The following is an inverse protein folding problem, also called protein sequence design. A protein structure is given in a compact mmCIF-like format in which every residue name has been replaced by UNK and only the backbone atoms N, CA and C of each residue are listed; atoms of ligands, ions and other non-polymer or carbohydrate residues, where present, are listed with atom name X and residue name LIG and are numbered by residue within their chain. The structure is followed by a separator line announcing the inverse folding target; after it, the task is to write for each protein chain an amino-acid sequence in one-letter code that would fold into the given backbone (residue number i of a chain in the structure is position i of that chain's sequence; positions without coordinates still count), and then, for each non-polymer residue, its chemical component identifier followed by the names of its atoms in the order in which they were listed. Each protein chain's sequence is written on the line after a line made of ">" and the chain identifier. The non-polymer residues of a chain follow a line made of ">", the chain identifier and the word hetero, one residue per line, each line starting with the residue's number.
data_IF_495328841060
#
_entry.id   IF_495328841060
#
_cell.length_a   1.000
_cell.length_b   1.000
_cell.length_c   1.000
_cell.angle_alpha   90.00
_cell.angle_beta   90.00
_cell.angle_gamma   90.00
#
_symmetry.space_group_name_H-M   'P 1'
#
loop_
_entity.id
_entity.type
_entity.pdbx_description
1 polymer ?
#
# COMPACT_ATOMS: atom_id res chain seq x y z
N UNK A 1 -30.55 -40.07 -18.81
CA UNK A 1 -29.11 -39.60 -18.77
C UNK A 1 -29.03 -37.87 -17.66
N UNK A 2 -28.63 -38.09 -16.81
CA UNK A 2 -27.76 -38.70 -15.89
C UNK A 2 -26.24 -37.82 -16.42
N UNK A 3 -25.52 -36.71 -15.91
CA UNK A 3 -25.32 -36.17 -14.59
C UNK A 3 -25.26 -35.04 -14.11
N UNK A 4 -25.51 -34.76 -13.65
CA UNK A 4 -24.63 -34.51 -12.10
C UNK A 4 -23.34 -33.51 -11.73
N UNK A 5 -23.41 -32.48 -10.95
CA UNK A 5 -22.57 -31.58 -10.17
C UNK A 5 -23.04 -30.40 -9.97
N UNK A 6 -23.83 -29.46 -9.12
CA UNK A 6 -23.58 -29.65 -7.78
C UNK A 6 -23.60 -28.36 -6.82
N UNK A 7 -24.26 -27.94 -7.10
CA UNK A 7 -23.94 -26.30 -6.09
C UNK A 7 -24.25 -26.47 -4.42
N UNK A 8 -22.89 -26.67 -3.94
CA UNK A 8 -22.79 -27.48 -2.47
C UNK A 8 -23.43 -26.11 -1.64
N UNK A 9 -24.70 -26.29 -1.16
CA UNK A 9 -25.03 -26.17 0.02
C UNK A 9 -23.95 -25.30 1.32
N UNK A 10 -23.35 -24.53 1.24
CA UNK A 10 -22.39 -23.79 2.21
C UNK A 10 -23.16 -22.26 2.59
N UNK A 11 -24.48 -21.97 1.44
CA UNK A 11 -24.80 -20.53 1.90
C UNK A 11 -25.97 -20.23 2.72
N UNK A 12 -26.77 -21.71 3.75
CA UNK A 12 -27.45 -21.63 4.40
C UNK A 12 -26.98 -21.99 6.09
N UNK A 13 -26.13 -22.06 6.39
CA UNK A 13 -25.07 -22.44 7.65
C UNK A 13 -24.53 -21.18 8.76
N UNK A 14 -24.44 -20.23 7.92
CA UNK A 14 -24.33 -18.85 8.23
C UNK A 14 -24.78 -18.01 9.05
N UNK A 15 -26.04 -18.13 9.00
CA UNK A 15 -27.20 -17.88 10.13
C UNK A 15 -27.86 -18.03 11.51
N UNK A 16 -27.13 -19.24 11.76
CA UNK A 16 -27.35 -19.44 13.60
C UNK A 16 -26.34 -19.89 13.77
N UNK A 17 -25.16 -19.42 14.28
CA UNK A 17 -24.24 -19.41 15.05
C UNK A 17 -24.11 -18.12 15.87
N UNK A 18 -24.85 -16.73 15.76
CA UNK A 18 -24.56 -16.07 16.89
C UNK A 18 -25.39 -15.55 17.66
N UNK A 19 -26.10 -16.75 18.53
CA UNK A 19 -27.07 -16.76 19.38
C UNK A 19 -27.14 -17.99 20.27
N UNK A 20 -26.08 -17.89 20.87
CA UNK A 20 -26.11 -19.08 22.22
C UNK A 20 -24.72 -18.68 22.58
N UNK A 21 -24.95 -18.35 23.93
CA UNK A 21 -23.93 -18.07 24.58
C UNK A 21 -23.95 -19.46 25.76
N UNK A 22 -22.43 -20.29 25.30
CA UNK A 22 -22.07 -20.97 26.24
C UNK A 22 -20.37 -20.69 26.63
N UNK A 23 -20.51 -20.18 27.99
CA UNK A 23 -19.01 -20.28 28.33
C UNK A 23 -18.50 -21.62 28.48
N UNK A 24 -16.94 -22.22 27.97
CA UNK A 24 -16.41 -23.18 28.42
C UNK A 24 -14.50 -22.64 28.51
N UNK A 25 -14.65 -22.87 29.31
CA UNK A 25 -13.08 -22.97 29.89
C UNK A 25 -12.39 -23.41 28.96
N UNK A 26 -11.52 -23.70 28.24
CA UNK A 26 -10.38 -24.83 28.40
C UNK A 26 -9.51 -24.22 27.92
N UNK A 27 -8.15 -24.71 28.09
CA UNK A 27 -6.71 -24.32 28.41
C UNK A 27 -5.92 -23.95 27.03
N UNK A 28 -5.30 -22.70 27.10
CA UNK A 28 -3.62 -22.36 26.41
C UNK A 28 -3.89 -22.88 24.88
N UNK A 29 -4.38 -21.75 24.37
CA UNK A 29 -4.40 -21.83 22.83
C UNK A 29 -3.45 -20.64 22.92
N UNK A 30 -2.07 -21.11 22.39
CA UNK A 30 -0.73 -20.44 21.95
C UNK A 30 -1.34 -19.85 20.32
N UNK A 31 -0.98 -18.60 21.18
CA UNK A 31 -1.64 -17.78 19.78
C UNK A 31 -0.77 -17.95 18.38
N UNK A 32 -1.58 -18.30 17.38
CA UNK A 32 -1.26 -18.78 15.90
C UNK A 32 -1.41 -17.89 15.58
N UNK A 33 -0.49 -16.76 15.54
CA UNK A 33 -0.35 -15.30 14.84
C UNK A 33 -0.20 -15.48 12.97
N UNK A 34 -1.37 -15.67 12.62
CA UNK A 34 -1.57 -15.42 11.39
C UNK A 34 -0.55 -14.66 10.11
N UNK A 35 -0.10 -15.26 9.66
CA UNK A 35 0.75 -14.43 8.69
C UNK A 35 -0.17 -13.72 7.54
N UNK A 36 -0.15 -12.69 7.27
CA UNK A 36 -0.72 -11.60 6.30
C UNK A 36 0.38 -11.39 5.38
N UNK A 37 -0.42 -11.22 4.10
CA UNK A 37 0.90 -10.26 2.93
C UNK A 37 0.46 -9.43 2.35
N UNK A 38 0.97 -8.68 2.44
CA UNK A 38 0.49 -6.97 1.82
C UNK A 38 1.82 -7.01 0.15
N UNK A 39 1.14 -6.40 -0.81
CA UNK A 39 1.88 -6.15 -2.01
C UNK A 39 1.79 -4.95 -2.52
N UNK A 40 2.86 -4.40 -2.68
CA UNK A 40 3.23 -2.60 -3.48
C UNK A 40 3.67 -2.94 -4.97
N UNK A 41 2.88 -2.62 -5.48
CA UNK A 41 3.27 -2.23 -7.45
C UNK A 41 2.31 -1.60 -7.96
N UNK A 42 3.12 -0.62 -9.01
CA UNK A 42 2.42 0.95 -9.04
C UNK A 42 1.31 0.07 -10.27
N UNK A 43 0.26 0.51 -10.21
CA UNK A 43 -1.21 0.00 -10.71
C UNK A 43 -1.72 -1.00 -10.43
N UNK A 44 -1.25 -1.48 -9.27
CA UNK A 44 -1.60 -3.35 -8.73
C UNK A 44 -2.53 -2.63 -7.00
N UNK A 45 -3.95 -3.24 -7.30
CA UNK A 45 -4.70 -2.51 -5.62
C UNK A 45 -4.74 -0.86 -5.31
N UNK A 46 -4.82 0.14 -6.64
CA UNK A 46 -4.24 1.05 -6.64
C UNK A 46 -3.48 1.98 -6.21
N UNK A 47 -2.15 1.15 -6.37
CA UNK A 47 -0.65 1.56 -5.70
C UNK A 47 -0.23 2.31 -6.02
N UNK A 48 0.55 3.64 -6.20
CA UNK A 48 1.00 4.00 -6.90
C UNK A 48 2.49 4.92 -6.46
N UNK A 49 2.79 4.31 -5.03
CA UNK A 49 3.97 4.84 -4.31
C UNK A 49 5.56 4.55 -4.89
N UNK A 50 5.42 3.75 -6.24
CA UNK A 50 6.81 3.37 -6.41
C UNK A 50 7.76 5.06 -6.74
N UNK A 51 8.90 5.15 -6.77
CA UNK A 51 9.88 6.15 -6.79
C UNK A 51 11.16 5.51 -7.47
N UNK A 52 11.26 5.30 -8.75
CA UNK A 52 12.77 4.49 -9.21
C UNK A 52 12.84 5.49 -10.62
N UNK A 53 14.42 5.10 -11.10
CA UNK A 53 14.79 5.50 -12.34
C UNK A 53 16.55 5.07 -12.00
N UNK A 54 17.32 5.92 -13.48
CA UNK A 54 18.90 5.80 -13.02
C UNK A 54 19.47 7.08 -12.83
N UNK A 55 20.40 6.87 -12.36
CA UNK A 55 21.53 8.25 -12.22
C UNK A 55 23.02 7.80 -13.00
N UNK A 56 23.47 8.46 -13.59
CA UNK A 56 24.64 8.44 -14.20
C UNK A 56 25.63 9.31 -14.57
N UNK A 57 26.71 8.88 -14.51
CA UNK A 57 27.57 10.21 -13.95
C UNK A 57 28.23 10.46 -15.75
N UNK A 58 27.59 10.52 -17.00
CA UNK A 58 27.79 11.05 -17.59
C UNK A 58 27.18 12.68 -17.98
N UNK A 59 28.18 13.36 -18.86
CA UNK A 59 27.86 14.70 -19.24
C UNK A 59 28.87 15.78 -17.96
N UNK A 60 27.85 16.07 -17.01
CA UNK A 60 28.90 16.88 -16.33
C UNK A 60 28.72 16.69 -14.51
N UNK A 61 28.66 17.22 -13.85
CA UNK A 61 29.08 17.08 -11.87
C UNK A 61 27.45 15.96 -11.59
N UNK A 62 26.64 16.74 -11.95
CA UNK A 62 25.51 15.88 -11.39
C UNK A 62 25.66 14.68 -12.78
N UNK A 63 25.76 14.75 -13.80
CA UNK A 63 25.39 13.68 -14.27
C UNK A 63 24.50 13.73 -15.01
N UNK A 64 23.59 12.57 -16.01
CA UNK A 64 22.12 12.39 -16.60
C UNK A 64 21.59 11.60 -15.71
N UNK A 65 20.27 11.90 -15.60
CA UNK A 65 18.85 11.37 -14.48
C UNK A 65 18.18 11.24 -15.15
N UNK A 66 17.27 9.62 -15.31
CA UNK A 66 16.02 9.58 -15.79
C UNK A 66 15.01 9.16 -14.56
N UNK A 67 14.27 9.27 -14.52
CA UNK A 67 13.19 9.10 -13.13
C UNK A 67 12.03 8.92 -13.57
N UNK A 68 11.53 8.83 -15.27
CA UNK A 68 10.48 8.60 -15.92
C UNK A 68 10.13 7.55 -17.23
N UNK A 69 11.96 7.06 -17.19
CA UNK A 69 11.87 6.43 -18.19
C UNK A 69 10.93 4.66 -17.92
N UNK A 70 10.70 4.04 -18.56
CA UNK A 70 9.84 2.82 -18.23
C UNK A 70 11.32 1.36 -18.16
N UNK A 71 12.31 2.02 -18.26
CA UNK A 71 13.72 1.16 -17.87
C UNK A 71 14.47 1.74 -17.67
N UNK A 72 15.43 1.37 -16.06
CA UNK A 72 16.93 2.07 -15.89
C UNK A 72 17.95 1.40 -15.78
N UNK A 73 19.17 1.81 -16.49
CA UNK A 73 20.25 1.33 -16.19
C UNK A 73 21.07 0.91 -15.32
N UNK A 74 21.94 -0.41 -15.51
CA UNK A 74 22.70 -0.39 -14.13
C UNK A 74 24.04 -0.84 -15.26
N UNK A 75 25.04 -0.39 -14.84
CA UNK A 75 26.42 -0.62 -15.88
C UNK A 75 27.53 0.19 -15.16
N UNK A 76 28.35 -0.45 -15.36
CA UNK A 76 29.93 0.49 -15.69
C UNK A 76 30.75 0.11 -16.18
N UNK A 77 30.85 0.78 -17.37
CA UNK A 77 32.09 0.75 -19.05
C UNK A 77 33.21 0.66 -17.96
N UNK A 78 34.10 0.35 -19.21
CA UNK A 78 35.61 0.61 -19.68
C UNK A 78 35.99 2.22 -19.58
N UNK A 79 34.95 3.22 -19.77
CA UNK A 79 35.16 4.59 -19.79
C UNK A 79 34.26 5.08 -18.37
N UNK A 80 35.47 6.14 -17.90
CA UNK A 80 35.18 6.73 -16.46
C UNK A 80 34.14 7.76 -16.33
N UNK A 81 33.31 8.10 -17.37
CA UNK A 81 32.19 8.57 -17.66
C UNK A 81 31.09 8.27 -18.36
N UNK A 82 31.17 6.68 -18.01
CA UNK A 82 29.64 5.96 -18.54
C UNK A 82 29.47 4.92 -17.22
N UNK A 83 29.29 4.97 -16.01
CA UNK A 83 27.98 4.53 -15.28
C UNK A 83 27.34 4.97 -15.16
N UNK A 84 26.27 3.87 -14.92
CA UNK A 84 25.07 4.05 -14.18
C UNK A 84 24.66 3.05 -12.87
N UNK A 85 23.55 3.82 -12.21
CA UNK A 85 23.08 2.73 -11.28
C UNK A 85 21.54 3.45 -11.18
N UNK A 86 20.66 2.63 -10.52
CA UNK A 86 18.97 2.26 -10.49
C UNK A 86 18.99 2.49 -8.79
N UNK A 87 18.11 3.60 -8.78
CA UNK A 87 17.14 3.88 -7.26
C UNK A 87 15.86 3.18 -7.46
N UNK A 88 15.60 2.79 -6.36
CA UNK A 88 13.79 2.05 -6.17
C UNK A 88 13.68 2.74 -4.84
N UNK A 89 12.33 3.48 -4.64
CA UNK A 89 11.86 3.40 -3.20
C UNK A 89 10.58 3.30 -3.33
N UNK A 90 9.96 2.88 -2.41
CA UNK A 90 8.03 2.41 -2.38
C UNK A 90 8.17 3.53 -0.91
N UNK A 91 7.21 4.21 -1.75
CA UNK A 91 6.55 5.45 -0.52
C UNK A 91 5.01 4.69 -0.24
N UNK A 92 4.48 5.45 0.91
CA UNK A 92 3.21 5.35 1.39
C UNK A 92 2.65 4.00 1.82
N UNK A 93 3.51 2.92 2.27
CA UNK A 93 3.49 1.67 2.57
C UNK A 93 2.80 1.70 4.09
N UNK A 94 1.32 1.17 3.20
CA UNK A 94 0.52 0.74 4.50
C UNK A 94 -0.02 -0.42 5.01
N UNK A 95 0.32 -0.83 6.13
CA UNK A 95 0.05 -2.01 7.16
C UNK A 95 -0.87 -1.14 8.10
N UNK A 96 -1.77 -2.49 8.28
CA UNK A 96 -2.83 -2.34 9.88
C UNK A 96 -1.65 -1.61 11.13
N UNK A 97 -2.20 -0.54 12.16
CA UNK A 97 -1.60 -0.83 13.30
C UNK A 97 -1.07 -1.40 13.63
N UNK A 98 0.36 -1.86 14.15
CA UNK A 98 0.71 -2.84 15.19
C UNK A 98 1.01 -3.62 14.15
N UNK A 99 1.27 -3.87 13.12
CA UNK A 99 1.97 -4.68 12.12
C UNK A 99 2.94 -5.09 12.63
N UNK A 100 3.44 -6.37 12.99
CA UNK A 100 5.02 -6.74 12.85
C UNK A 100 5.42 -7.36 11.39
N UNK A 101 6.16 -7.14 10.66
CA UNK A 101 7.11 -7.40 9.44
C UNK A 101 7.61 -9.05 9.92
N UNK A 102 7.40 -9.84 9.23
CA UNK A 102 8.17 -11.32 9.51
C UNK A 102 8.97 -11.81 8.39
N UNK A 103 8.54 -11.41 7.16
CA UNK A 103 9.23 -11.14 6.07
C UNK A 103 9.15 -10.20 5.02
N UNK A 104 10.01 -9.75 4.04
CA UNK A 104 10.02 -8.54 3.17
C UNK A 104 10.95 -9.12 1.98
N UNK A 105 10.24 -8.74 0.45
CA UNK A 105 10.81 -9.35 -0.33
C UNK A 105 10.85 -8.49 -1.45
N UNK A 106 12.10 -8.20 -2.34
CA UNK A 106 11.67 -6.87 -2.88
C UNK A 106 12.03 -7.59 -4.97
N UNK A 107 11.27 -7.40 -5.47
CA UNK A 107 11.03 -8.44 -6.54
C UNK A 107 10.48 -7.45 -7.63
N UNK A 108 11.93 -7.66 -9.04
CA UNK A 108 12.37 -6.48 -9.93
C UNK A 108 12.41 -7.39 -10.83
N UNK A 109 12.26 -6.86 -12.07
CA UNK A 109 11.91 -7.41 -13.71
C UNK A 109 13.57 -6.68 -14.29
N UNK A 110 14.74 -7.66 -15.48
CA UNK A 110 15.41 -6.98 -15.39
C UNK A 110 15.40 -7.33 -17.21
N UNK A 111 15.46 -6.40 -18.12
CA UNK A 111 16.36 -7.09 -19.57
C UNK A 111 18.01 -7.72 -19.45
N UNK A 112 18.32 -8.79 -19.67
CA UNK A 112 19.13 -9.08 -19.25
C UNK A 112 19.86 -9.66 -20.78
N UNK A 113 20.66 -8.98 -21.79
CA UNK A 113 20.71 -9.64 -23.23
C UNK A 113 22.19 -10.06 -22.80
N UNK A 114 22.82 -10.16 -22.10
CA UNK A 114 24.12 -10.33 -22.09
C UNK A 114 24.69 -10.60 -20.79
N UNK A 115 24.47 -11.38 -19.98
CA UNK A 115 24.71 -11.60 -18.91
C UNK A 115 26.15 -10.90 -18.15
N UNK A 116 26.73 -11.66 -17.54
CA UNK A 116 27.98 -11.61 -16.50
C UNK A 116 27.84 -10.02 -15.76
N UNK A 117 26.96 -9.56 -15.26
CA UNK A 117 26.44 -8.78 -14.45
C UNK A 117 27.00 -9.24 -12.91
N UNK A 118 27.22 -8.40 -12.04
CA UNK A 118 27.00 -8.88 -10.60
C UNK A 118 26.60 -7.67 -9.74
N UNK A 119 24.92 -7.79 -9.86
CA UNK A 119 24.21 -6.76 -9.35
C UNK A 119 24.48 -6.55 -7.36
N UNK A 120 24.54 -5.55 -6.82
CA UNK A 120 24.58 -5.16 -5.25
C UNK A 120 23.36 -3.75 -5.42
N UNK A 121 22.34 -4.95 -4.34
CA UNK A 121 21.73 -3.69 -3.91
C UNK A 121 22.47 -3.17 -2.56
N UNK A 122 22.01 -1.99 -2.36
CA UNK A 122 22.36 -1.82 -0.94
C UNK A 122 21.03 -0.21 -0.36
N UNK A 123 20.53 -0.78 1.21
CA UNK A 123 20.20 0.28 1.54
C UNK A 123 20.85 2.07 1.25
N UNK A 124 19.77 3.00 1.39
CA UNK A 124 20.26 4.49 0.72
C UNK A 124 20.19 5.14 2.88
N UNK A 125 21.23 5.53 2.39
CA UNK A 125 21.29 6.18 4.37
C UNK A 125 20.98 7.67 3.99
N UNK A 126 21.32 8.02 2.99
CA UNK A 126 20.54 9.77 2.71
C UNK A 126 19.83 9.97 2.15
N UNK A 127 18.30 10.79 2.60
CA UNK A 127 17.48 10.97 1.70
C UNK A 127 17.52 11.85 0.71
N UNK A 128 16.57 11.04 -0.55
CA UNK A 128 17.00 11.88 -2.29
C UNK A 128 15.83 12.22 -2.38
N UNK A 129 15.57 13.45 -3.97
CA UNK A 129 14.27 14.11 -3.97
C UNK A 129 14.48 13.32 -5.55
N UNK A 130 13.59 12.38 -5.53
CA UNK A 130 12.96 11.81 -7.08
C UNK A 130 13.50 13.07 -8.62
N UNK A 131 12.98 14.55 -8.10
CA UNK A 131 12.85 15.58 -9.03
C UNK A 131 13.99 16.38 -9.00
N UNK A 132 15.38 15.70 -8.32
CA UNK A 132 16.54 16.66 -8.15
C UNK A 132 17.83 15.79 -7.68
N UNK A 133 17.62 14.08 -8.13
CA UNK A 133 18.53 13.25 -7.58
C UNK A 133 19.45 13.27 -9.01
N UNK A 134 20.52 13.42 -8.95
CA UNK A 134 21.63 12.81 -10.15
C UNK A 134 23.01 11.83 -9.37
N UNK A 135 24.13 11.88 -10.08
CA UNK A 135 25.14 11.69 -10.24
C UNK A 135 26.10 12.17 -8.84
N UNK A 136 25.87 13.35 -8.97
CA UNK A 136 26.40 13.94 -7.58
C UNK A 136 24.99 14.80 -6.50
N UNK A 137 24.74 14.78 -6.45
CA UNK A 137 23.32 15.42 -6.14
C UNK A 137 22.55 14.33 -5.46
N UNK A 138 21.92 14.11 -4.48
CA UNK A 138 21.06 13.54 -3.89
C UNK A 138 19.45 14.49 -3.98
N UNK A 139 19.96 16.03 -3.48
CA UNK A 139 18.46 16.82 -3.86
C UNK A 139 19.11 18.19 -4.19
N UNK A 140 18.30 19.39 -4.02
CA UNK A 140 18.64 20.43 -4.27
C UNK A 140 19.80 21.29 -3.64
N UNK A 141 20.89 21.07 -4.07
CA UNK A 141 21.92 21.46 -3.59
C UNK A 141 22.93 21.52 -2.98
N UNK A 142 22.21 19.87 -2.58
CA UNK A 142 22.93 18.61 -1.74
C UNK A 142 23.83 17.49 -1.98
N UNK A 143 24.98 17.21 -2.20
CA UNK A 143 25.66 16.19 -2.99
C UNK A 143 25.69 14.79 -1.81
N UNK A 144 25.51 14.60 -2.97
CA UNK A 144 26.17 12.87 -2.39
C UNK A 144 27.79 12.88 -1.94
N UNK A 145 28.26 12.38 -0.54
CA UNK A 145 29.27 12.05 -0.11
C UNK A 145 30.41 11.89 -0.96
N UNK A 146 29.96 10.59 -2.02
CA UNK A 146 30.38 10.21 -3.03
C UNK A 146 29.93 10.23 -4.23
N UNK A 147 30.00 11.05 -5.66
CA UNK A 147 29.28 10.66 -6.34
C UNK A 147 28.85 9.08 -6.48
N UNK A 148 27.28 9.39 -7.17
CA UNK A 148 26.79 7.59 -7.35
C UNK A 148 25.76 7.29 -6.16
N UNK A 149 26.06 8.00 -5.27
CA UNK A 149 25.41 7.26 -3.79
C UNK A 149 26.90 6.10 -3.66
N UNK A 150 28.02 6.22 -3.88
CA UNK A 150 28.79 5.30 -3.49
C UNK A 150 29.80 5.23 -1.86
N UNK A 151 29.36 6.28 -1.49
CA UNK A 151 30.06 6.46 0.18
C UNK A 151 29.53 5.05 1.10
N UNK A 152 30.47 4.22 0.81
CA UNK A 152 29.66 3.10 1.92
C UNK A 152 30.10 3.51 3.62
N UNK A 153 29.11 3.43 3.94
CA UNK A 153 28.77 3.95 5.72
C UNK A 153 28.22 5.29 5.76
N UNK A 154 28.48 6.04 4.36
CA UNK A 154 27.64 7.85 4.35
C UNK A 154 26.76 7.82 3.38
N UNK A 155 26.44 7.34 2.97
CA UNK A 155 25.79 7.51 1.60
C UNK A 155 24.37 6.31 1.60
N UNK A 156 25.36 5.28 1.56
CA UNK A 156 24.47 4.20 1.71
C UNK A 156 25.23 3.12 3.05
N UNK A 157 24.10 2.08 3.46
CA UNK A 157 24.59 1.43 4.41
C UNK A 157 26.08 0.33 4.08
N UNK A 158 27.43 0.19 4.19
CA UNK A 158 28.18 -0.33 4.12
C UNK A 158 28.12 -1.62 3.59
N UNK A 159 27.04 -2.74 4.31
CA UNK A 159 26.88 -3.62 3.96
C UNK A 159 25.59 -4.10 3.03
N UNK A 160 26.10 -4.95 1.67
CA UNK A 160 24.96 -4.68 0.68
C UNK A 160 23.64 -5.58 1.48
N UNK A 161 22.45 -5.21 0.99
CA UNK A 161 21.41 -5.58 0.99
C UNK A 161 20.92 -6.78 0.24
N UNK A 162 21.69 -7.03 -0.84
CA UNK A 162 21.76 -8.35 -1.54
C UNK A 162 22.93 -8.03 -2.49
N UNK A 163 23.58 -9.68 -2.89
CA UNK A 163 24.38 -9.51 -3.83
C UNK A 163 23.83 -11.01 -4.97
N UNK A 164 23.87 -10.42 -6.24
CA UNK A 164 23.46 -11.35 -7.07
C UNK A 164 24.49 -11.18 -8.41
N UNK A 165 25.21 -12.62 -8.70
CA UNK A 165 26.05 -12.64 -9.41
C UNK A 165 25.42 -13.78 -11.01
N UNK A 166 24.58 -14.07 -10.82
CA UNK A 166 23.86 -14.80 -11.44
C UNK A 166 22.80 -14.65 -12.48
N UNK A 167 24.01 -14.10 -13.68
CA UNK A 167 23.57 -13.18 -15.04
C UNK A 167 23.90 -14.14 -15.81
N UNK A 168 22.82 -14.58 -16.97
CA UNK A 168 23.31 -15.62 -18.26
C UNK A 168 23.05 -15.02 -19.28
N UNK A 169 22.31 -13.86 -19.67
CA UNK A 169 21.88 -12.86 -20.90
C UNK A 169 20.50 -13.99 -21.08
N UNK A 170 19.75 -13.54 -19.75
CA UNK A 170 18.98 -14.92 -20.32
C UNK A 170 17.36 -13.87 -21.44
N UNK A 171 17.86 -12.57 -21.05
CA UNK A 171 16.61 -12.12 -21.98
C UNK A 171 16.00 -11.18 -20.64
N UNK A 172 14.78 -11.21 -20.85
CA UNK A 172 13.52 -10.67 -19.66
C UNK A 172 13.50 -11.86 -18.44
N UNK A 173 14.35 -11.04 -17.27
CA UNK A 173 14.25 -11.90 -16.12
C UNK A 173 14.13 -11.65 -15.12
N UNK A 174 13.34 -12.52 -14.19
CA UNK A 174 12.40 -11.63 -12.79
C UNK A 174 13.33 -12.06 -11.95
N UNK A 175 13.92 -11.65 -10.57
CA UNK A 175 14.50 -11.47 -9.58
C UNK A 175 14.05 -11.05 -8.20
N UNK A 176 14.23 -12.07 -7.12
CA UNK A 176 13.94 -11.52 -5.81
C UNK A 176 14.87 -11.56 -4.88
N UNK A 177 14.61 -10.39 -3.90
CA UNK A 177 15.26 -10.62 -3.24
C UNK A 177 14.92 -10.33 -1.71
N UNK A 178 15.51 -10.60 -0.70
CA UNK A 178 15.01 -11.18 0.52
C UNK A 178 15.49 -9.61 0.87
N UNK A 179 14.63 -8.84 2.24
CA UNK A 179 15.39 -7.65 2.44
C UNK A 179 15.13 -7.40 4.24
N UNK A 180 15.93 -7.08 4.72
CA UNK A 180 15.75 -6.85 5.94
C UNK A 180 14.87 -6.38 6.70
N UNK A 181 14.56 -7.38 7.64
CA UNK A 181 12.75 -7.55 8.40
C UNK A 181 13.11 -6.10 8.70
N UNK A 182 14.30 -5.88 9.93
CA UNK A 182 13.98 -4.67 10.55
C UNK A 182 13.97 -3.05 9.79
N UNK A 183 14.88 -3.40 8.41
CA UNK A 183 15.14 -2.43 8.00
C UNK A 183 13.45 -1.77 7.08
N UNK A 184 12.73 -2.64 6.82
CA UNK A 184 11.40 -2.58 6.28
C UNK A 184 10.56 -2.11 7.61
N UNK A 185 10.57 -2.67 8.94
CA UNK A 185 9.85 -2.29 9.75
C UNK A 185 9.88 -0.87 9.68
N UNK A 186 11.17 -0.53 10.33
CA UNK A 186 11.14 0.81 10.20
C UNK A 186 11.09 1.87 8.76
N UNK A 187 10.90 1.34 7.69
CA UNK A 187 10.16 2.66 6.51
C UNK A 187 8.66 2.27 6.98
N UNK A 188 8.21 1.45 7.82
CA UNK A 188 6.50 0.80 8.47
C UNK A 188 6.52 2.32 9.38
N UNK A 189 6.96 2.10 10.85
CA UNK A 189 6.96 2.55 11.79
C UNK A 189 7.35 4.09 11.63
N UNK A 190 8.19 5.05 10.87
CA UNK A 190 8.77 5.98 10.38
C UNK A 190 9.36 6.05 9.05
N UNK A 191 8.29 6.49 8.11
CA UNK A 191 8.27 6.47 6.95
C UNK A 191 9.40 7.22 5.86
N UNK A 192 10.06 8.56 6.97
CA UNK A 192 10.90 9.45 6.68
C UNK A 192 12.69 8.70 6.62
N UNK A 193 12.22 7.46 7.35
CA UNK A 193 13.74 6.42 7.35
C UNK A 193 13.67 5.77 5.78
N UNK A 194 12.25 5.58 5.42
CA UNK A 194 12.52 4.80 3.88
C UNK A 194 13.18 6.14 3.09
N UNK A 195 14.39 5.22 2.47
CA UNK A 195 15.35 6.22 1.05
C UNK A 195 15.86 4.91 0.15
N UNK A 196 14.44 3.70 0.04
CA UNK A 196 14.55 2.66 -1.00
C UNK A 196 16.19 1.89 -0.85
N UNK A 197 16.13 1.54 -2.16
CA UNK A 197 17.62 0.83 -2.19
C UNK A 197 18.22 1.17 -3.35
N UNK A 198 19.67 1.28 -3.20
CA UNK A 198 20.79 1.73 -5.21
C UNK A 198 20.78 -0.01 -5.64
N UNK A 199 20.61 0.29 -6.64
CA UNK A 199 20.85 -1.40 -7.64
C UNK A 199 22.49 -0.78 -7.92
N UNK A 200 23.54 -1.44 -8.36
CA UNK A 200 24.62 -1.02 -9.02
C UNK A 200 25.53 -2.68 -9.50
N UNK A 201 26.20 -2.85 -10.77
CA UNK A 201 26.83 -3.29 -11.00
C UNK A 201 28.24 -3.34 -10.12
N UNK A 202 28.56 -4.69 -9.75
CA UNK A 202 29.88 -4.46 -8.83
C UNK A 202 31.09 -5.45 -10.18
N UNK A 203 30.73 -5.46 -11.28
CA UNK A 203 31.77 -5.94 -12.17
C UNK A 203 32.59 -4.62 -13.17
N UNK A 204 33.26 -4.31 -13.09
CA UNK A 204 33.98 -3.49 -14.02
C UNK A 204 35.25 -4.04 -15.08
N UNK A 205 34.82 -3.62 -16.13
CA UNK A 205 33.75 -3.25 -17.10
C UNK A 205 32.84 -4.45 -16.97
N UNK A 206 31.54 -3.96 -17.13
CA UNK A 206 30.26 -4.87 -17.05
C UNK A 206 29.85 -5.23 -18.35
N UNK A 207 29.91 -6.73 -18.83
CA UNK A 207 29.38 -7.00 -20.25
C UNK A 207 28.12 -5.90 -20.92
N UNK A 208 28.23 -4.91 -20.86
CA UNK A 208 26.85 -4.11 -21.22
C UNK A 208 26.12 -3.85 -20.38
N UNK A 209 24.80 -2.90 -20.78
CA UNK A 209 23.69 -2.46 -19.60
C UNK A 209 22.55 -3.31 -19.04
N UNK A 210 22.94 -3.58 -17.99
CA UNK A 210 21.77 -4.50 -17.71
C UNK A 210 20.24 -2.73 -17.31
N UNK A 211 19.17 -3.94 -17.56
CA UNK A 211 18.37 -2.75 -17.51
C UNK A 211 17.07 -2.88 -16.69
N UNK A 212 16.91 -2.51 -15.54
CA UNK A 212 15.69 -3.14 -14.52
C UNK A 212 14.54 -2.14 -15.43
N UNK A 213 13.13 -2.88 -15.30
CA UNK A 213 11.93 -2.27 -15.46
C UNK A 213 11.56 -1.27 -14.30
N UNK A 214 11.40 -0.06 -14.47
CA UNK A 214 10.72 0.80 -13.15
C UNK A 214 9.08 0.88 -13.21
N UNK A 215 8.73 1.82 -12.30
CA UNK A 215 7.20 1.95 -12.51
C UNK A 215 5.91 2.47 -13.39
N UNK A 216 7.30 2.86 -14.65
CA UNK A 216 6.44 3.83 -15.71
C UNK A 216 6.64 2.28 -17.29
N UNK A 217 7.11 1.14 -16.73
CA UNK A 217 6.70 0.12 -17.74
C UNK A 217 5.71 -0.49 -18.28
N UNK A 218 5.22 -0.68 -19.32
CA UNK A 218 3.86 -0.73 -19.89
C UNK A 218 2.92 -1.37 -19.37
N UNK A 219 3.71 -2.61 -19.34
CA UNK A 219 2.88 -4.28 -18.64
C UNK A 219 3.09 -4.03 -17.22
N UNK A 220 2.22 -4.04 -16.23
CA UNK A 220 2.47 -3.85 -14.72
C UNK A 220 3.06 -4.51 -14.28
N UNK A 221 2.68 -5.92 -14.61
CA UNK A 221 3.34 -7.33 -14.41
C UNK A 221 5.11 -6.92 -14.17
N UNK A 222 5.76 -6.32 -15.13
CA UNK A 222 6.98 -6.19 -14.98
C UNK A 222 7.48 -5.40 -13.83
N UNK A 223 6.73 -4.15 -13.25
CA UNK A 223 6.99 -3.12 -12.92
C UNK A 223 7.42 -3.50 -11.25
N UNK A 224 8.58 -2.98 -10.28
CA UNK A 224 8.60 -3.34 -9.11
C UNK A 224 7.61 -3.74 -7.96
N UNK A 225 7.95 -4.68 -7.61
CA UNK A 225 6.75 -4.88 -6.46
C UNK A 225 7.63 -5.32 -5.16
N UNK A 226 7.12 -4.55 -3.99
CA UNK A 226 7.96 -5.34 -2.60
C UNK A 226 6.36 -6.05 -2.00
N UNK A 227 6.87 -7.42 -1.73
CA UNK A 227 6.09 -7.80 -0.91
C UNK A 227 6.43 -8.32 0.75
N UNK A 228 5.45 -7.53 1.45
CA UNK A 228 5.69 -8.01 3.30
C UNK A 228 4.81 -8.95 3.51
N UNK A 229 5.02 -9.94 3.97
CA UNK A 229 4.33 -10.49 4.99
C UNK A 229 4.78 -10.06 6.69
N UNK A 230 3.43 -9.81 7.04
CA UNK A 230 3.32 -9.30 8.36
C UNK A 230 1.99 -10.03 9.16
N UNK A 231 2.54 -10.14 10.88
CA UNK A 231 1.34 -10.64 11.49
C UNK A 231 0.82 -9.23 12.61
N UNK A 232 -0.22 -9.80 13.30
CA UNK A 232 -0.64 -8.55 14.04
C UNK A 232 -0.90 -8.83 15.51
N UNK A 233 -0.48 -8.60 16.10
CA UNK A 233 -0.65 -9.39 17.60
C UNK A 233 -1.82 -9.32 18.11
N UNK A 234 -2.13 -10.64 18.48
CA UNK A 234 -4.16 -10.59 18.90
C UNK A 234 -4.55 -10.02 19.68
N UNK A 235 -4.11 -8.25 19.89
CA UNK A 235 -5.19 -7.85 21.14
C UNK A 235 -6.07 -6.71 19.95
N UNK A 236 -5.88 -6.81 18.46
CA UNK A 236 -6.62 -5.81 17.78
C UNK A 236 -7.30 -7.69 17.18
N UNK A 237 -8.48 -7.31 17.52
CA UNK A 237 -9.56 -8.50 16.34
C UNK A 237 -9.54 -8.07 14.82
N UNK A 238 -8.87 -8.81 14.12
CA UNK A 238 -8.36 -8.91 12.71
C UNK A 238 -10.15 -9.57 12.25
N UNK A 239 -11.17 -8.55 12.12
CA UNK A 239 -12.22 -9.22 11.13
C UNK A 239 -11.83 -9.06 9.81
N UNK A 240 -11.37 -10.17 8.87
CA UNK A 240 -10.86 -10.45 7.58
C UNK A 240 -11.19 -9.55 6.59
N UNK A 241 -10.51 -8.22 6.11
CA UNK A 241 -11.11 -7.13 4.86
C UNK A 241 -11.40 -7.99 3.79
N UNK A 242 -13.07 -7.81 3.92
CA UNK A 242 -13.63 -8.43 2.63
C UNK A 242 -13.31 -6.90 1.48
N UNK A 243 -12.39 -6.72 0.28
CA UNK A 243 -12.68 -5.83 -0.86
C UNK A 243 -12.31 -4.35 -0.19
N UNK A 244 -11.71 -3.76 -1.37
CA UNK A 244 -11.68 -2.17 -1.41
C UNK A 244 -12.39 -1.61 -0.83
N UNK A 245 -12.93 -1.07 0.16
CA UNK A 245 -13.63 0.14 0.98
C UNK A 245 -13.30 1.38 0.92
N UNK A 246 -14.24 2.12 0.19
CA UNK A 246 -14.03 3.70 -0.23
C UNK A 246 -12.95 4.19 0.79
N UNK A 247 -12.21 4.69 1.25
CA UNK A 247 -11.45 5.63 2.14
C UNK A 247 -11.50 6.78 1.76
N UNK A 248 -12.22 7.41 2.92
CA UNK A 248 -12.56 9.00 3.02
C UNK A 248 -11.05 9.15 3.23
N UNK A 249 -10.44 10.63 2.33
CA UNK A 249 -9.33 11.05 1.98
C UNK A 249 -9.63 12.22 3.40
N UNK A 250 -8.87 11.88 4.62
CA UNK A 250 -8.74 12.71 5.37
C UNK A 250 -7.44 12.89 5.88
N UNK A 251 -6.62 14.11 6.62
CA UNK A 251 -5.21 14.17 7.24
C UNK A 251 -5.40 13.63 8.64
N UNK A 252 -4.49 12.40 8.52
CA UNK A 252 -3.96 12.17 9.81
C UNK A 252 -4.19 12.74 11.38
N UNK A 253 -3.90 14.91 10.95
CA UNK A 253 -4.04 15.35 12.37
C UNK A 253 -5.67 15.83 12.35
N UNK A 254 -6.22 15.93 11.15
CA UNK A 254 -7.11 16.52 11.10
C UNK A 254 -8.02 15.35 11.86
N UNK A 255 -8.39 14.12 11.70
CA UNK A 255 -8.73 12.81 12.00
C UNK A 255 -8.68 12.96 13.55
N UNK A 256 -7.26 13.39 14.22
CA UNK A 256 -7.16 13.19 15.65
C UNK A 256 -7.83 14.44 16.13
N UNK A 257 -7.85 15.48 15.86
CA UNK A 257 -7.98 16.73 16.56
C UNK A 257 -10.05 16.75 16.28
N UNK A 258 -10.34 15.55 15.83
CA UNK A 258 -12.14 14.84 15.56
C UNK A 258 -11.96 14.67 16.63
N UNK A 259 -11.58 13.37 16.76
CA UNK A 259 -11.09 12.58 18.19
C UNK A 259 -11.22 13.23 19.56
N UNK A 260 -10.16 14.00 19.02
CA UNK A 260 -9.91 14.93 21.03
C UNK A 260 -11.16 15.97 21.01
N UNK A 261 -11.84 16.54 20.00
CA UNK A 261 -12.99 17.18 20.16
C UNK A 261 -14.66 16.27 20.80
N UNK A 262 -14.30 14.96 20.02
CA UNK A 262 -15.48 14.10 19.95
C UNK A 262 -15.37 13.30 21.92
N UNK A 263 -13.98 12.92 22.32
CA UNK A 263 -13.81 12.63 23.72
C UNK A 263 -14.18 14.16 24.34
N UNK A 264 -14.32 15.42 23.76
CA UNK A 264 -14.53 16.40 24.89
C UNK A 264 -15.71 16.27 24.78
N UNK A 265 -16.66 15.84 24.49
CA UNK A 265 -18.17 15.95 23.75
C UNK A 265 -18.55 17.30 23.46
N UNK A 266 -17.59 18.13 22.59
CA UNK A 266 -17.98 19.03 21.79
C UNK A 266 -19.46 18.92 20.71
N UNK A 267 -19.94 19.93 20.86
CA UNK A 267 -21.23 20.40 20.39
C UNK A 267 -21.25 19.49 18.77
N UNK A 268 -20.57 20.31 18.21
CA UNK A 268 -20.26 19.86 16.69
C UNK A 268 -20.32 17.87 16.71
N UNK A 269 -19.56 17.36 17.75
CA UNK A 269 -19.29 15.97 17.35
C UNK A 269 -20.92 15.30 17.81
N UNK A 270 -21.73 15.90 18.37
CA UNK A 270 -22.62 15.36 19.53
C UNK A 270 -23.56 15.57 18.36
N UNK A 271 -23.96 16.65 17.64
CA UNK A 271 -24.74 16.62 16.71
C UNK A 271 -24.42 16.31 15.18
N UNK A 272 -22.92 16.30 14.87
CA UNK A 272 -22.66 14.81 13.81
C UNK A 272 -23.38 13.63 13.96
N UNK A 273 -22.81 13.06 15.60
CA UNK A 273 -23.17 11.40 16.11
C UNK A 273 -25.00 11.28 15.96
N UNK A 274 -25.19 12.27 16.27
CA UNK A 274 -27.14 12.56 16.61
C UNK A 274 -27.83 12.57 14.73
N UNK A 275 -27.08 12.54 13.68
CA UNK A 275 -27.38 12.74 12.22
C UNK A 275 -27.07 10.88 11.48
N UNK A 276 -25.55 10.32 12.09
CA UNK A 276 -25.05 9.32 11.90
C UNK A 276 -26.49 8.25 12.77
N UNK A 277 -26.67 8.83 13.96
CA UNK A 277 -28.12 7.68 14.50
C UNK A 277 -29.07 7.73 14.07
N UNK A 278 -29.62 9.14 13.43
CA UNK A 278 -30.87 9.35 12.71
C UNK A 278 -30.96 8.28 11.45
N UNK A 279 -30.19 8.05 10.49
CA UNK A 279 -30.01 6.69 9.96
C UNK A 279 -30.29 5.35 10.11
N UNK A 280 -30.02 5.37 11.10
CA UNK A 280 -29.92 3.90 12.40
C UNK A 280 -30.67 2.52 12.04
N UNK A 281 -32.32 3.69 12.23
CA UNK A 281 -33.71 2.37 12.37
C UNK A 281 -33.99 2.83 10.73
N UNK A 282 -33.60 3.17 9.60
CA UNK A 282 -34.13 3.24 8.46
C UNK A 282 -33.53 2.16 7.57
N UNK A 283 -34.23 2.15 6.42
CA UNK A 283 -33.82 0.72 5.27
C UNK A 283 -33.37 1.68 4.28
N UNK A 284 -32.02 1.07 3.84
CA UNK A 284 -31.81 1.25 2.28
C UNK A 284 -32.07 1.16 1.28
N UNK A 285 -32.97 1.67 0.59
CA UNK A 285 -33.70 1.47 -0.66
C UNK A 285 -32.87 1.38 -1.82
N UNK A 286 -32.90 0.21 -2.51
CA UNK A 286 -32.34 -0.46 -3.84
C UNK A 286 -32.59 0.86 -4.80
N UNK A 287 -31.91 1.23 -6.01
CA UNK A 287 -32.07 1.84 -6.83
C UNK A 287 -33.69 1.17 -8.04
N UNK A 288 -33.94 2.11 -8.00
CA UNK A 288 -34.75 1.89 -9.02
C UNK A 288 -34.76 2.29 -10.41
N UNK A 289 -34.72 1.93 -11.38
CA UNK A 289 -34.35 2.60 -12.80
C UNK A 289 -35.73 3.89 -13.18
N UNK A 290 -37.02 3.60 -12.68
CA UNK A 290 -38.27 4.48 -13.01
C UNK A 290 -38.23 5.29 -12.04
N UNK A 291 -37.70 4.85 -10.11
CA UNK A 291 -38.36 6.01 -9.12
C UNK A 291 -36.91 6.07 -8.05
N UNK A 292 -35.55 6.37 -8.95
CA UNK A 292 -34.65 7.25 -8.26
C UNK A 292 -34.70 8.54 -8.58
N UNK A 293 -36.25 9.07 -8.49
CA UNK A 293 -36.87 10.69 -8.08
C UNK A 293 -37.36 10.78 -7.04
N UNK A 294 -37.87 9.16 -5.87
CA UNK A 294 -38.28 9.19 -4.63
C UNK A 294 -37.39 10.09 -3.30
N UNK A 295 -38.05 11.30 -2.82
CA UNK A 295 -37.38 11.59 -1.85
C UNK A 295 -37.89 10.90 -0.47
N UNK A 296 -37.45 10.00 0.45
CA UNK A 296 -37.42 9.79 2.12
C UNK A 296 -37.84 10.27 2.68
N UNK A 297 -38.57 10.45 3.56
CA UNK A 297 -38.37 11.05 4.87
C UNK A 297 -38.21 10.23 6.30
N UNK A 298 -37.79 10.85 7.38
CA UNK A 298 -37.47 10.03 8.36
C UNK A 298 -36.05 9.34 8.36
N UNK A 299 -35.82 7.99 8.48
CA UNK A 299 -34.37 7.24 8.57
C UNK A 299 -34.04 7.01 7.38
N UNK A 300 -35.33 6.77 6.85
CA UNK A 300 -34.83 5.85 5.14
C UNK A 300 -33.60 6.56 4.26
N UNK A 301 -32.96 5.89 3.66
CA UNK A 301 -31.87 6.39 2.81
C UNK A 301 -32.24 5.95 1.38
N UNK A 302 -32.56 6.47 0.26
CA UNK A 302 -33.01 6.57 -0.91
C UNK A 302 -31.86 7.05 -1.77
N UNK A 303 -31.85 6.88 -3.12
CA UNK A 303 -31.25 7.28 -4.14
C UNK A 303 -31.68 8.31 -4.13
N UNK A 304 -32.13 8.76 -4.66
CA UNK A 304 -32.86 10.48 -4.68
C UNK A 304 -32.46 10.28 -6.72
N UNK A 305 -32.50 11.73 -7.28
CA UNK A 305 -31.83 11.58 -8.31
C UNK A 305 -30.54 11.35 -8.52
N UNK A 306 -30.65 10.24 -9.38
CA UNK A 306 -29.22 9.59 -9.97
C UNK A 306 -28.37 8.90 -9.06
N UNK A 307 -28.93 8.79 -7.70
CA UNK A 307 -28.41 7.72 -6.57
C UNK A 307 -27.36 9.44 -5.95
N UNK A 308 -27.65 10.83 -5.97
CA UNK A 308 -27.12 11.83 -5.34
C UNK A 308 -27.11 11.61 -3.52
N UNK A 309 -28.61 11.02 -3.53
CA UNK A 309 -29.20 11.11 -1.97
C UNK A 309 -27.98 10.04 -1.33
N UNK A 310 -27.61 9.19 -1.27
CA UNK A 310 -26.66 7.91 -1.06
C UNK A 310 -25.26 8.79 -0.69
N UNK A 311 -24.93 10.07 -0.91
CA UNK A 311 -23.57 10.45 -0.73
C UNK A 311 -23.46 11.10 0.50
N UNK A 312 -24.73 11.50 1.10
CA UNK A 312 -24.58 12.54 2.00
C UNK A 312 -24.38 11.24 3.62
N UNK A 313 -25.10 10.57 3.07
CA UNK A 313 -25.36 9.54 4.30
C UNK A 313 -24.74 8.70 4.46
N UNK A 314 -23.27 8.11 3.32
CA UNK A 314 -22.34 7.40 3.58
C UNK A 314 -21.38 7.89 4.17
N UNK A 315 -21.38 9.44 3.88
CA UNK A 315 -19.89 10.48 4.13
C UNK A 315 -20.35 10.48 5.69
N UNK A 316 -21.13 10.72 5.97
CA UNK A 316 -21.57 11.04 7.64
C UNK A 316 -21.49 9.45 8.52
N UNK A 317 -21.76 8.55 7.91
CA UNK A 317 -21.70 7.09 8.45
C UNK A 317 -20.06 6.85 8.20
N UNK A 318 -19.46 6.52 7.26
CA UNK A 318 -18.31 7.13 7.61
C UNK A 318 -17.80 7.57 8.26
N UNK A 319 -17.52 8.67 8.58
CA UNK A 319 -16.95 9.88 9.27
C UNK A 319 -17.23 9.29 10.79
N UNK A 320 -18.92 8.90 10.93
CA UNK A 320 -18.72 8.76 12.45
C UNK A 320 -18.22 6.88 13.07
N UNK A 321 -18.15 6.60 11.70
CA UNK A 321 -17.29 5.18 12.40
C UNK A 321 -15.51 5.22 12.11
N UNK A 322 -15.03 6.28 11.52
CA UNK A 322 -13.66 6.57 11.94
C UNK A 322 -13.66 7.73 13.16
N UNK A 323 -14.41 7.93 13.28
CA UNK A 323 -14.21 8.80 14.46
C UNK A 323 -14.32 7.84 15.52
N UNK A 324 -15.59 7.23 16.00
CA UNK A 324 -16.12 6.74 16.85
C UNK A 324 -15.16 5.24 17.29
N UNK A 325 -14.62 4.29 15.95
CA UNK A 325 -13.63 3.43 16.67
C UNK A 325 -12.83 3.58 16.89
N UNK A 326 -12.40 4.79 17.47
CA UNK A 326 -10.92 4.66 18.28
C UNK A 326 -10.79 6.23 19.38
N UNK A 327 -12.47 5.88 19.53
CA UNK A 327 -12.41 6.77 21.03
C UNK A 327 -12.04 6.16 22.00
N UNK A 328 -11.81 6.32 23.35
CA UNK A 328 -11.54 5.69 24.79
C UNK A 328 -12.72 6.18 25.80
N UNK A 329 -14.27 5.03 25.63
CA UNK A 329 -13.92 3.98 25.47
C UNK A 329 -14.85 4.16 23.42
N UNK A 330 -14.61 3.18 23.14
CA UNK A 330 -15.45 3.56 21.78
C UNK A 330 -16.86 3.76 21.71
N UNK A 331 -17.38 4.36 21.05
CA UNK A 331 -18.49 4.57 20.38
C UNK A 331 -19.40 3.61 20.13
N UNK A 332 -20.88 3.48 21.41
CA UNK A 332 -21.39 2.28 21.19
C UNK A 332 -21.97 2.16 19.98
N UNK A 333 -22.31 3.17 19.47
CA UNK A 333 -23.20 2.92 17.32
C UNK A 333 -21.97 2.64 16.49
N UNK A 334 -20.80 2.65 16.73
CA UNK A 334 -19.57 2.18 15.81
C UNK A 334 -20.04 1.22 14.59
N UNK A 335 -20.77 0.02 14.91
CA UNK A 335 -20.64 -0.93 14.60
C UNK A 335 -22.14 -0.98 13.74
N UNK A 336 -23.00 -0.40 14.27
CA UNK A 336 -24.26 -0.11 13.28
C UNK A 336 -24.33 1.15 12.71
N UNK A 337 -23.20 1.98 12.62
CA UNK A 337 -22.82 2.93 11.40
C UNK A 337 -22.01 2.01 10.56
N UNK A 338 -21.34 1.35 10.54
CA UNK A 338 -20.24 0.58 9.76
C UNK A 338 -21.13 -0.36 8.91
N UNK A 339 -22.12 -0.91 9.22
CA UNK A 339 -22.99 -2.02 8.69
C UNK A 339 -24.25 -1.25 8.05
N UNK A 340 -24.75 0.10 8.84
CA UNK A 340 -25.54 1.07 7.67
C UNK A 340 -24.58 1.52 6.40
N UNK A 341 -23.80 2.08 6.42
CA UNK A 341 -22.60 2.72 5.52
C UNK A 341 -22.42 1.54 4.58
N UNK A 342 -21.81 0.34 4.83
CA UNK A 342 -22.08 -0.98 3.86
C UNK A 342 -23.03 -1.14 3.11
N UNK A 343 -24.41 -1.40 4.36
CA UNK A 343 -25.94 -1.04 3.35
C UNK A 343 -25.99 -0.25 2.16
N UNK A 344 -25.15 0.84 2.59
CA UNK A 344 -25.39 2.16 1.30
C UNK A 344 -24.75 1.85 0.44
N UNK A 345 -23.53 1.73 0.32
CA UNK A 345 -22.44 1.09 -0.73
C UNK A 345 -23.00 -0.28 -1.01
N UNK A 346 -23.48 -0.80 -1.08
CA UNK A 346 -24.14 -1.90 -1.71
C UNK A 346 -25.32 -1.54 -2.39
N UNK A 347 -26.03 -0.76 -2.21
CA UNK A 347 -27.09 0.11 -3.22
C UNK A 347 -26.21 1.51 -4.33
N UNK A 348 -25.36 1.62 -4.07
CA UNK A 348 -24.31 2.65 -4.96
C UNK A 348 -23.98 1.87 -6.13
N UNK A 349 -23.03 0.57 -5.85
CA UNK A 349 -22.39 -0.70 -6.79
C UNK A 349 -23.51 -1.49 -8.05
N UNK A 350 -24.76 -1.51 -7.54
CA UNK A 350 -26.06 -1.95 -8.40
C UNK A 350 -26.47 -0.55 -9.24
N UNK A 351 -26.02 0.37 -9.38
CA UNK A 351 -25.92 1.98 -10.36
C UNK A 351 -25.61 1.61 -11.21
N UNK A 352 -24.50 0.68 -12.01
CA UNK A 352 -23.49 0.70 -13.20
C UNK A 352 -23.94 0.23 -13.99
N UNK A 353 -24.71 -0.19 -14.58
CA UNK A 353 -25.61 -0.62 -15.70
C UNK A 353 -26.85 0.22 -16.43
N UNK A 354 -26.02 1.50 -16.70
CA UNK A 354 -27.11 2.39 -17.49
C UNK A 354 -25.83 3.16 -18.25
#
# INVERSE_FOLDING_TARGET
>A
MQLRRGWSREVVAFAIAAASGACAESDDVGAVESAVTATFQTGVDEYVGTLDGEISNRGGPNGSTDMDSPTARIMRSKHPANEYAALVKFTNLSLPPGAIVTSAALTLTFDDDLGGHSVRGYYVSRGWNGSHVGWGLRDTGMWWNTPGAKGMGTDVIAAPAFVDADWSGAGTVRRTYALDVEKVQKWIDDPSTNRGVLLSNNVQPSNGSLRMHTAESVASENRPQLTIQYTVSDGAVITLAASAHPRIWMDAQVLQRMRDRAMAADARWVALRAVCNSYLPGVVRAPNPVKCQDSCSGSTICCGFQGESYYPALLNLGLCYQIGRRLTPADPSTTAWAQKGAAVLAQMVTFTNY
#
